data_IF_300116847911
#
_entry.id   IF_300116847911
#
_cell.length_a   1.000
_cell.length_b   1.000
_cell.length_c   1.000
_cell.angle_alpha   90.00
_cell.angle_beta   90.00
_cell.angle_gamma   90.00
#
_symmetry.space_group_name_H-M   'P 1'
#
loop_
_entity.id
_entity.type
_entity.pdbx_description
1 polymer ?
#
# COMPACT_ATOMS: atom_id res chain seq x y z
N UNK A 1 5.80 0.09 -18.15
CA UNK A 1 5.83 0.50 -16.73
C UNK A 1 5.53 1.98 -16.23
N UNK A 2 4.53 2.18 -15.40
CA UNK A 2 4.20 3.65 -14.94
C UNK A 2 4.28 3.49 -13.18
N UNK A 3 5.12 4.48 -12.84
CA UNK A 3 4.68 4.89 -11.40
C UNK A 3 3.55 5.96 -11.62
N UNK A 4 2.64 5.23 -9.92
CA UNK A 4 1.59 5.84 -9.71
C UNK A 4 1.35 5.98 -8.33
N UNK A 5 0.92 6.67 -7.11
CA UNK A 5 0.63 7.02 -5.93
C UNK A 5 -0.54 6.69 -5.75
N UNK A 6 -1.20 5.95 -4.63
CA UNK A 6 -2.23 5.27 -4.46
C UNK A 6 -2.86 6.46 -3.15
N UNK A 7 -4.18 6.54 -3.12
CA UNK A 7 -5.23 6.57 -2.17
C UNK A 7 -5.26 5.31 -1.23
N UNK A 8 -5.68 5.93 -0.57
CA UNK A 8 -6.59 4.69 1.02
C UNK A 8 -6.80 3.71 0.41
N UNK A 9 -7.92 3.94 -0.90
CA UNK A 9 -8.87 2.88 -1.08
C UNK A 9 -7.84 1.79 -2.25
N UNK A 10 -7.41 2.33 -3.12
CA UNK A 10 -5.90 1.68 -3.67
C UNK A 10 -5.08 0.93 -2.97
N UNK A 11 -5.03 1.38 -1.80
CA UNK A 11 -3.68 1.41 -1.29
C UNK A 11 -4.52 -0.09 -0.60
N UNK A 12 -5.93 -0.71 0.19
CA UNK A 12 -6.54 -1.65 0.68
C UNK A 12 -6.53 -2.76 -0.18
N UNK A 13 -6.04 -2.54 -1.40
CA UNK A 13 -6.00 -3.41 -2.26
C UNK A 13 -4.78 -4.51 -1.75
N UNK A 14 -4.07 -3.69 -2.54
CA UNK A 14 -2.12 -3.83 -2.03
C UNK A 14 -2.20 -4.79 -0.19
N UNK A 15 -2.96 -3.78 0.83
CA UNK A 15 -3.21 -4.85 1.37
C UNK A 15 -3.56 -5.74 1.91
N UNK A 16 -4.46 -6.31 0.90
CA UNK A 16 -5.30 -7.07 1.25
C UNK A 16 -4.07 -8.72 0.46
N UNK A 17 -3.98 -8.36 -0.55
CA UNK A 17 -3.31 -9.08 -2.04
C UNK A 17 -1.93 -9.55 -2.20
N UNK A 18 -1.32 -8.51 -1.14
CA UNK A 18 0.18 -8.59 -0.90
C UNK A 18 0.65 -8.56 -0.09
N UNK A 19 0.39 -7.36 0.74
CA UNK A 19 1.62 -7.08 2.30
C UNK A 19 1.15 -7.77 3.17
N UNK A 20 -0.41 -8.23 3.36
CA UNK A 20 -0.10 -9.53 4.46
C UNK A 20 0.26 -11.15 3.84
N UNK A 21 0.69 -11.19 2.93
CA UNK A 21 1.51 -12.41 2.06
C UNK A 21 2.82 -12.33 2.57
N UNK A 22 3.16 -11.25 1.89
CA UNK A 22 4.18 -10.65 1.89
C UNK A 22 5.24 -10.42 2.77
N UNK A 23 5.45 -10.19 4.37
CA UNK A 23 4.97 -9.64 5.52
C UNK A 23 4.55 -10.41 6.56
N UNK A 24 5.59 -11.17 7.62
CA UNK A 24 4.92 -11.54 8.83
C UNK A 24 3.94 -10.62 9.67
N UNK A 25 2.68 -11.38 9.95
CA UNK A 25 1.90 -10.44 10.52
C UNK A 25 2.36 -9.68 12.06
N UNK A 26 3.28 -9.88 12.31
CA UNK A 26 3.72 -8.90 13.70
C UNK A 26 4.61 -6.94 12.45
N UNK A 27 4.87 -7.83 11.69
CA UNK A 27 5.73 -6.35 10.80
C UNK A 27 4.75 -5.33 10.08
N UNK A 28 3.61 -6.49 9.75
CA UNK A 28 2.26 -5.71 9.07
C UNK A 28 1.45 -4.29 10.22
N UNK A 29 1.38 -3.44 9.74
CA UNK A 29 0.71 -1.93 11.19
C UNK A 29 -1.05 -2.64 10.27
N UNK A 30 -1.65 -2.38 11.73
CA UNK A 30 -3.15 -2.60 11.68
C UNK A 30 -3.69 -1.98 10.16
N UNK A 31 -5.02 -2.25 9.49
CA UNK A 31 -5.42 -1.58 8.40
C UNK A 31 -5.99 0.03 8.98
N UNK A 32 -6.99 0.02 10.43
CA UNK A 32 -7.30 1.06 10.85
C UNK A 32 -6.50 2.30 11.19
N UNK A 33 -4.84 2.19 11.54
CA UNK A 33 -3.58 3.12 11.81
C UNK A 33 -3.42 3.21 10.08
N UNK A 34 -2.95 2.76 9.39
CA UNK A 34 -3.23 2.98 8.47
C UNK A 34 -3.70 4.36 7.68
N UNK A 35 -5.25 3.76 8.00
CA UNK A 35 -6.23 4.30 7.12
C UNK A 35 -6.19 6.12 7.82
N UNK A 36 -5.77 6.17 9.00
CA UNK A 36 -5.65 7.36 9.73
C UNK A 36 -4.46 8.20 9.71
N UNK A 37 -3.35 7.41 9.08
CA UNK A 37 -2.19 7.92 8.69
C UNK A 37 -1.90 8.39 7.21
N UNK A 38 -2.99 7.84 6.68
CA UNK A 38 -3.27 8.56 5.31
C UNK A 38 -4.23 10.02 5.49
N UNK A 39 -4.99 9.73 6.10
CA UNK A 39 -6.18 10.70 6.53
C UNK A 39 -5.16 12.01 6.91
N UNK A 40 -3.94 11.63 7.36
CA UNK A 40 -3.27 12.72 8.06
C UNK A 40 -2.04 13.34 7.45
N UNK A 41 -1.70 12.57 5.96
CA UNK A 41 -0.67 13.04 4.97
C UNK A 41 0.22 12.40 5.20
N UNK A 42 0.38 11.53 6.78
CA UNK A 42 1.73 10.86 7.16
C UNK A 42 1.97 9.43 6.60
N UNK A 43 1.30 8.94 5.47
CA UNK A 43 1.73 7.50 4.94
C UNK A 43 1.75 8.02 3.82
N UNK A 44 2.18 7.69 2.52
CA UNK A 44 2.23 7.76 1.25
C UNK A 44 2.43 6.18 0.34
N UNK A 45 1.91 5.78 -0.40
CA UNK A 45 2.21 4.16 -0.78
C UNK A 45 1.91 4.78 -2.36
N UNK A 46 3.22 3.91 -3.17
CA UNK A 46 3.55 3.98 -4.66
C UNK A 46 3.35 2.40 -5.33
N UNK A 47 2.96 2.87 -6.38
CA UNK A 47 2.67 1.45 -7.47
C UNK A 47 3.23 1.31 -8.60
N UNK A 48 3.99 0.54 -8.94
CA UNK A 48 4.97 0.22 -9.87
C UNK A 48 3.60 -0.96 -11.09
N UNK A 49 3.50 -0.26 -11.91
CA UNK A 49 2.35 -1.18 -12.99
C UNK A 49 2.77 -1.18 -14.49
N UNK A 50 2.41 -2.30 -14.48
CA UNK A 50 2.66 -2.97 -15.86
C UNK A 50 1.03 -3.96 -16.52
N UNK A 51 0.75 -3.36 -17.50
CA UNK A 51 -0.31 -3.79 -18.42
C UNK A 51 -1.32 -4.36 -17.11
N UNK A 52 -1.72 -2.99 -16.65
CA UNK A 52 -2.95 -3.03 -15.36
C UNK A 52 -2.79 -3.84 -13.92
N UNK A 53 -1.19 -4.16 -14.17
CA UNK A 53 -1.27 -5.24 -12.57
C UNK A 53 -0.25 -4.33 -12.28
N UNK A 54 -0.15 -4.63 -10.72
CA UNK A 54 0.96 -4.29 -9.61
C UNK A 54 2.00 -4.86 -9.85
N UNK A 55 3.18 -4.82 -10.50
CA UNK A 55 4.62 -5.36 -10.58
C UNK A 55 5.39 -5.04 -8.88
N UNK A 56 5.30 -3.64 -8.11
CA UNK A 56 5.78 -3.86 -7.29
C UNK A 56 5.20 -2.29 -6.31
N UNK A 57 5.53 -2.59 -4.89
CA UNK A 57 5.17 -1.44 -4.48
C UNK A 57 5.98 -0.44 -3.15
N UNK A 58 5.78 0.51 -2.92
CA UNK A 58 6.66 0.89 -1.83
C UNK A 58 5.66 1.93 -1.21
N UNK A 59 6.32 1.86 0.06
CA UNK A 59 5.56 2.87 1.29
C UNK A 59 5.89 3.21 2.03
N UNK A 60 6.59 4.65 2.15
CA UNK A 60 7.09 5.20 3.55
C UNK A 60 5.96 6.50 4.22
N UNK A 61 6.65 6.37 5.38
CA UNK A 61 5.86 6.87 6.51
C UNK A 61 6.97 8.14 7.63
#
# INVERSE_FOLDING_TARGET
MNCITLDFHAFQVIYKQHLLADFPPAEVKPLSLLEVAFKNNQYATYALVENQQIKAYASFC
#
